data_IF_615567988698
#
_entry.id   IF_615567988698
#
_cell.length_a   1.000
_cell.length_b   1.000
_cell.length_c   1.000
_cell.angle_alpha   90.00
_cell.angle_beta   90.00
_cell.angle_gamma   90.00
#
_symmetry.space_group_name_H-M   'P 1'
#
loop_
_entity.id
_entity.type
_entity.pdbx_description
1 polymer ?
#
# COMPACT_ATOMS: atom_id res chain seq x y z
N UNK A 1 9.16 -15.22 -19.67
CA UNK A 1 7.98 -14.39 -18.88
C UNK A 1 8.70 -12.83 -19.41
N UNK A 2 7.37 -12.26 -19.14
CA UNK A 2 7.21 -10.21 -19.33
C UNK A 2 6.74 -10.29 -18.11
N UNK A 3 7.68 -8.67 -17.52
CA UNK A 3 6.59 -8.26 -16.44
C UNK A 3 6.51 -7.35 -16.61
N UNK A 4 5.59 -6.36 -15.96
CA UNK A 4 5.07 -5.35 -16.22
C UNK A 4 5.09 -4.37 -14.58
N UNK A 5 5.89 -3.25 -15.08
CA UNK A 5 6.26 -2.50 -13.27
C UNK A 5 5.71 -1.35 -13.84
N UNK A 6 5.38 -0.13 -12.61
CA UNK A 6 5.01 0.97 -12.90
C UNK A 6 6.41 1.93 -12.92
N UNK A 7 7.45 1.34 -12.64
CA UNK A 7 8.65 2.42 -12.55
C UNK A 7 9.78 1.55 -12.94
N UNK A 8 10.59 2.37 -13.66
CA UNK A 8 12.28 2.00 -13.32
C UNK A 8 13.05 1.36 -11.89
N UNK A 9 12.39 2.42 -10.68
CA UNK A 9 12.83 1.73 -9.02
C UNK A 9 11.75 -0.08 -8.97
N UNK A 10 10.70 -0.23 -9.81
CA UNK A 10 9.79 -0.81 -9.31
C UNK A 10 10.88 -2.12 -9.97
N UNK A 11 11.37 -2.03 -11.00
CA UNK A 11 11.98 -3.00 -12.13
C UNK A 11 13.20 -4.12 -11.63
N UNK A 12 14.43 -2.66 -10.59
CA UNK A 12 15.13 -3.47 -9.79
C UNK A 12 15.31 -4.77 -9.32
N UNK A 13 14.41 -5.39 -8.67
CA UNK A 13 14.16 -6.63 -7.84
C UNK A 13 14.28 -7.49 -8.89
N UNK A 14 13.74 -7.26 -10.63
CA UNK A 14 13.24 -8.15 -11.58
C UNK A 14 14.93 -8.37 -12.52
N UNK A 15 15.87 -7.37 -12.41
CA UNK A 15 17.12 -7.07 -13.25
C UNK A 15 17.90 -8.36 -13.72
N UNK A 16 17.52 -9.18 -12.43
CA UNK A 16 18.84 -10.30 -11.98
C UNK A 16 17.77 -11.47 -12.53
N UNK A 17 16.77 -11.09 -12.81
CA UNK A 17 15.71 -12.88 -13.57
C UNK A 17 16.30 -12.79 -15.07
N UNK A 18 16.15 -14.15 -15.55
CA UNK A 18 16.40 -14.53 -16.73
C UNK A 18 14.52 -14.14 -17.47
N UNK A 19 14.51 -12.56 -17.95
CA UNK A 19 12.85 -12.07 -18.27
C UNK A 19 13.46 -12.00 -19.71
N UNK A 20 12.27 -12.41 -20.21
CA UNK A 20 12.36 -12.02 -21.95
C UNK A 20 12.10 -10.51 -22.27
N UNK A 21 11.11 -9.55 -21.16
CA UNK A 21 11.07 -8.09 -21.47
C UNK A 21 10.56 -7.87 -19.92
N UNK A 22 10.62 -6.96 -19.47
CA UNK A 22 10.64 -5.32 -18.77
C UNK A 22 9.52 -4.51 -19.49
N UNK A 23 8.49 -4.59 -18.61
CA UNK A 23 7.56 -3.28 -19.43
C UNK A 23 7.55 -2.41 -18.36
N UNK A 24 8.12 -1.01 -18.22
CA UNK A 24 8.44 -0.09 -17.20
C UNK A 24 7.37 1.43 -17.97
N UNK A 25 6.65 1.50 -17.01
CA UNK A 25 5.27 2.37 -16.98
C UNK A 25 4.09 1.86 -16.23
N UNK A 26 3.61 2.53 -16.06
CA UNK A 26 1.77 2.38 -15.62
C UNK A 26 1.04 1.74 -17.03
N UNK A 27 0.71 1.03 -16.53
CA UNK A 27 -0.76 0.54 -17.72
C UNK A 27 -1.85 0.66 -16.93
N UNK A 28 -2.26 2.81 -17.51
CA UNK A 28 -3.35 2.96 -17.07
C UNK A 28 -4.87 2.80 -17.86
N UNK A 29 -4.43 2.48 -19.34
CA UNK A 29 -5.79 2.38 -19.34
C UNK A 29 -6.20 0.91 -19.88
N UNK A 30 -7.52 0.69 -20.51
CA UNK A 30 -7.84 -1.01 -20.86
C UNK A 30 -7.16 -1.02 -22.53
N UNK A 31 -7.05 0.00 -22.59
CA UNK A 31 -6.49 0.05 -24.58
C UNK A 31 -4.92 -0.27 -24.29
N UNK A 32 -4.19 0.05 -23.63
CA UNK A 32 -2.25 -0.01 -23.31
C UNK A 32 -2.23 -1.50 -22.57
N UNK A 33 -3.52 -2.41 -21.99
CA UNK A 33 -3.82 -4.16 -21.59
C UNK A 33 -3.75 -4.41 -22.34
N UNK A 34 -4.45 -3.67 -23.21
CA UNK A 34 -5.10 -4.89 -24.71
C UNK A 34 -4.24 -5.17 -25.67
N UNK A 35 -3.73 -3.90 -25.79
CA UNK A 35 -2.06 -3.31 -26.93
C UNK A 35 -1.24 -4.30 -26.23
N UNK A 36 -0.74 -4.50 -25.19
CA UNK A 36 0.46 -5.52 -24.85
C UNK A 36 -0.19 -7.23 -25.08
N UNK A 37 -1.19 -7.41 -24.48
CA UNK A 37 -1.52 -9.05 -24.63
C UNK A 37 -1.93 -9.28 -26.60
N UNK A 38 -2.48 -8.23 -26.90
CA UNK A 38 -2.48 -8.60 -28.60
C UNK A 38 -1.04 -8.41 -28.77
N UNK A 39 -0.11 -7.83 -29.06
CA UNK A 39 1.23 -7.75 -29.34
C UNK A 39 1.88 -8.66 -28.93
N UNK A 40 2.16 -9.11 -27.95
CA UNK A 40 2.33 -10.76 -27.51
C UNK A 40 1.76 -11.68 -28.41
N UNK A 41 0.34 -11.80 -28.44
CA UNK A 41 -0.10 -12.93 -29.77
C UNK A 41 0.05 -12.85 -31.16
N UNK A 42 0.79 -11.45 -31.75
CA UNK A 42 1.60 -11.41 -32.61
C UNK A 42 2.85 -11.65 -33.23
N UNK A 43 3.34 -11.38 -31.96
CA UNK A 43 5.27 -11.54 -31.97
C UNK A 43 5.98 -12.17 -31.51
N UNK A 44 5.05 -13.05 -30.45
CA UNK A 44 5.98 -13.87 -29.16
C UNK A 44 4.73 -15.29 -29.23
N UNK A 45 3.75 -15.40 -29.96
CA UNK A 45 2.91 -16.58 -29.68
C UNK A 45 1.70 -16.19 -28.65
N UNK A 46 1.57 -15.33 -28.38
CA UNK A 46 1.25 -15.05 -26.98
C UNK A 46 1.79 -15.09 -25.83
N UNK A 47 0.79 -14.87 -24.58
CA UNK A 47 0.98 -15.28 -23.44
C UNK A 47 0.00 -16.48 -23.23
N UNK A 48 0.46 -17.63 -22.00
CA UNK A 48 -0.37 -18.57 -21.52
C UNK A 48 -1.35 -18.16 -20.75
N UNK A 49 -0.90 -17.05 -19.82
CA UNK A 49 -1.97 -16.74 -18.94
C UNK A 49 -1.11 -15.11 -18.19
N UNK A 50 -2.06 -14.76 -17.89
CA UNK A 50 -1.84 -13.47 -17.53
C UNK A 50 -2.05 -12.92 -15.73
N UNK A 51 -1.05 -12.53 -14.80
CA UNK A 51 -1.06 -12.95 -13.58
C UNK A 51 -0.62 -11.90 -12.98
N UNK A 52 -1.55 -11.67 -12.34
CA UNK A 52 -2.34 -9.88 -11.71
C UNK A 52 -1.20 -10.43 -10.08
N UNK A 53 -0.09 -9.69 -9.86
CA UNK A 53 0.55 -9.45 -8.79
C UNK A 53 0.53 -8.13 -7.89
N UNK A 54 -0.82 -7.03 -8.44
CA UNK A 54 -0.52 -6.00 -7.48
C UNK A 54 -0.55 -5.72 -6.74
N UNK A 55 -0.63 -4.69 -5.80
CA UNK A 55 -0.78 -4.62 -4.46
C UNK A 55 -2.16 -4.83 -4.47
N UNK A 56 -3.49 -5.27 -3.01
CA UNK A 56 -4.51 -5.72 -3.04
C UNK A 56 -5.39 -4.39 -2.96
N UNK A 57 -5.09 -2.95 -2.74
CA UNK A 57 -5.63 -2.22 -2.82
C UNK A 57 -5.58 -1.29 -4.27
N UNK A 58 -4.75 -2.12 -4.97
CA UNK A 58 -4.80 -1.75 -6.85
C UNK A 58 -5.82 -2.04 -7.73
N UNK A 59 -7.19 -2.00 -6.84
CA UNK A 59 -8.18 -2.39 -7.33
C UNK A 59 -8.64 -2.09 -8.86
N UNK A 60 -8.66 -0.83 -9.23
CA UNK A 60 -8.63 -0.32 -10.02
C UNK A 60 -8.01 -1.02 -11.77
N UNK A 61 -6.92 -1.21 -11.31
CA UNK A 61 -6.16 -1.87 -12.42
C UNK A 61 -6.10 -3.65 -12.50
N UNK A 62 -6.56 -4.04 -10.89
CA UNK A 62 -7.13 -5.20 -11.32
C UNK A 62 -8.33 -5.57 -12.23
N UNK A 63 -9.13 -5.16 -12.06
CA UNK A 63 -10.33 -4.51 -12.84
C UNK A 63 -9.87 -4.78 -13.87
N UNK A 64 -9.58 -3.80 -14.87
CA UNK A 64 -9.12 -3.73 -16.31
C UNK A 64 -8.58 -4.65 -16.68
N UNK A 65 -7.68 -5.04 -16.01
CA UNK A 65 -7.17 -6.26 -16.48
C UNK A 65 -8.07 -7.57 -16.64
N UNK A 66 -8.34 -7.66 -15.38
CA UNK A 66 -9.51 -8.86 -15.70
C UNK A 66 -10.96 -8.45 -16.41
N UNK A 67 -11.43 -7.28 -16.95
CA UNK A 67 -12.19 -7.26 -17.72
C UNK A 67 -11.21 -7.46 -19.32
N UNK A 68 -10.08 -6.68 -19.94
CA UNK A 68 -9.74 -6.89 -20.87
C UNK A 68 -8.98 -8.44 -21.21
N UNK A 69 -8.80 -9.59 -20.19
CA UNK A 69 -8.15 -10.71 -19.99
C UNK A 69 -9.50 -11.70 -20.73
N UNK A 70 -10.53 -11.40 -20.39
CA UNK A 70 -12.26 -11.90 -20.15
C UNK A 70 -12.48 -11.63 -21.69
N UNK A 71 -12.58 -10.35 -22.50
CA UNK A 71 -13.22 -9.86 -23.54
C UNK A 71 -12.33 -10.70 -24.70
N UNK A 72 -10.76 -11.11 -24.45
CA UNK A 72 -9.83 -11.63 -25.18
C UNK A 72 -9.86 -12.98 -25.08
N UNK A 73 -10.59 -13.62 -24.12
CA UNK A 73 -10.29 -15.21 -24.05
C UNK A 73 -9.14 -14.98 -23.42
N UNK A 74 -8.17 -14.31 -22.87
CA UNK A 74 -7.10 -14.74 -21.69
C UNK A 74 -7.32 -15.16 -20.81
N UNK A 75 -6.54 -15.83 -20.09
CA UNK A 75 -6.32 -16.55 -18.96
C UNK A 75 -5.58 -15.46 -18.35
N UNK A 76 -6.71 -15.64 -16.79
CA UNK A 76 -6.35 -14.45 -15.81
C UNK A 76 -6.76 -15.10 -14.56
N UNK A 77 -5.07 -14.80 -13.89
CA UNK A 77 -4.55 -15.22 -12.44
C UNK A 77 -4.88 -14.34 -11.65
N UNK A 78 -5.41 -13.60 -10.37
CA UNK A 78 -5.18 -13.28 -9.36
C UNK A 78 -5.01 -14.25 -8.10
N UNK A 79 -3.29 -13.11 -7.97
CA UNK A 79 -2.05 -13.69 -6.54
C UNK A 79 -2.47 -12.93 -5.60
N UNK A 80 -3.48 -13.32 -4.86
CA UNK A 80 -3.40 -12.61 -3.42
C UNK A 80 -2.68 -13.28 -2.03
N UNK A 81 -2.44 -12.18 -1.34
CA UNK A 81 -1.86 -12.34 0.00
C UNK A 81 -2.86 -12.69 0.88
N UNK A 82 -2.54 -13.85 1.29
CA UNK A 82 -3.26 -14.01 2.58
C UNK A 82 -3.39 -13.24 3.76
N UNK A 83 -4.74 -13.39 4.49
CA UNK A 83 -5.52 -11.97 5.45
C UNK A 83 -4.56 -13.03 6.76
N UNK A 84 -3.88 -12.19 7.80
CA UNK A 84 -3.86 -13.44 8.54
C UNK A 84 -4.69 -12.25 9.68
N UNK A 85 -5.47 -13.35 9.92
CA UNK A 85 -6.71 -13.29 11.26
C UNK A 85 -5.46 -12.56 12.36
N UNK A 86 -5.56 -10.88 12.43
CA UNK A 86 -4.78 -10.34 13.30
C UNK A 86 -5.57 -10.09 15.01
N UNK A 87 -5.53 -10.74 15.61
CA UNK A 87 -6.12 -11.04 17.13
C UNK A 87 -6.67 -9.86 17.93
N UNK A 88 -5.62 -8.67 17.90
CA UNK A 88 -5.85 -7.44 18.53
C UNK A 88 -5.85 -6.34 17.81
N UNK A 89 -6.48 -6.47 16.53
CA UNK A 89 -6.83 -5.21 15.86
C UNK A 89 -8.21 -4.94 15.48
N UNK A 90 -8.01 -3.29 15.66
CA UNK A 90 -9.41 -3.28 15.19
C UNK A 90 -9.85 -2.92 13.24
N UNK A 91 -10.67 -3.40 13.16
CA UNK A 91 -10.96 -3.81 11.40
C UNK A 91 -11.91 -2.36 11.16
N UNK A 92 -11.66 -1.57 9.98
CA UNK A 92 -12.46 -0.69 9.82
C UNK A 92 -12.69 -0.63 8.30
N UNK A 93 -13.83 -0.11 7.79
CA UNK A 93 -14.20 -0.17 6.18
C UNK A 93 -13.81 0.82 5.83
N UNK A 94 -14.07 1.79 6.49
CA UNK A 94 -13.49 3.09 5.73
C UNK A 94 -13.07 4.19 7.02
N UNK A 95 -12.02 4.80 6.87
CA UNK A 95 -11.84 6.34 7.78
C UNK A 95 -12.63 6.89 8.24
N UNK A 96 -14.28 6.95 7.56
CA UNK A 96 -15.15 7.25 8.61
C UNK A 96 -15.31 6.98 9.85
N UNK A 97 -15.33 5.98 9.89
CA UNK A 97 -15.02 4.71 10.88
C UNK A 97 -14.59 4.90 12.75
N UNK A 98 -13.65 5.86 11.63
CA UNK A 98 -12.63 6.20 13.34
C UNK A 98 -13.82 7.11 14.24
N UNK A 99 -14.12 8.26 13.43
CA UNK A 99 -15.55 8.47 14.78
C UNK A 99 -15.98 7.25 15.93
N UNK A 100 -16.16 5.89 15.28
CA UNK A 100 -16.64 5.52 16.45
C UNK A 100 -15.81 5.33 17.71
N UNK A 101 -14.55 5.72 17.43
CA UNK A 101 -13.52 5.67 18.60
C UNK A 101 -13.03 6.49 19.51
N UNK A 102 -12.91 6.54 20.68
CA UNK A 102 -12.18 7.60 21.08
C UNK A 102 -10.95 8.23 21.16
N UNK A 103 -10.66 9.37 20.26
CA UNK A 103 -9.34 9.72 20.22
C UNK A 103 -9.10 10.78 20.47
N UNK A 104 -9.90 11.45 21.26
CA UNK A 104 -9.62 12.87 21.40
C UNK A 104 -8.52 12.98 22.37
N UNK A 105 -7.55 13.53 22.04
CA UNK A 105 -6.23 14.06 22.44
C UNK A 105 -5.34 12.94 22.13
N UNK A 106 -5.42 11.85 21.67
CA UNK A 106 -4.80 10.98 21.85
C UNK A 106 -3.71 11.64 20.21
N UNK A 107 -2.31 10.88 20.33
CA UNK A 107 -1.85 10.88 19.23
C UNK A 107 -1.71 9.24 18.24
N UNK A 108 -2.05 9.21 17.20
CA UNK A 108 -2.33 8.79 16.16
C UNK A 108 -1.29 8.90 14.83
N UNK A 109 -0.48 7.80 14.65
CA UNK A 109 0.81 7.89 13.44
C UNK A 109 -0.63 6.85 12.54
N UNK A 110 -0.60 7.41 11.31
CA UNK A 110 -0.65 7.40 10.06
C UNK A 110 -0.03 6.45 9.11
N UNK A 111 -0.11 5.23 8.46
CA UNK A 111 0.71 4.68 8.00
C UNK A 111 -0.07 3.76 6.85
N UNK A 112 -0.69 4.27 6.42
CA UNK A 112 -1.62 4.21 4.95
C UNK A 112 -1.39 4.31 3.53
N UNK A 113 -0.39 4.86 3.70
CA UNK A 113 0.84 5.86 2.35
C UNK A 113 -0.08 6.97 1.87
N UNK A 114 0.30 7.57 0.92
CA UNK A 114 0.48 9.13 0.35
C UNK A 114 -0.70 9.23 -0.01
N UNK A 115 -1.80 8.33 -0.93
CA UNK A 115 -2.88 7.82 -1.88
C UNK A 115 -4.15 8.14 -0.85
N UNK A 116 -4.04 7.88 0.87
CA UNK A 116 -4.71 7.85 1.89
C UNK A 116 -4.66 8.88 2.63
N UNK A 117 -3.49 9.23 2.61
CA UNK A 117 -3.18 10.27 3.85
C UNK A 117 -4.21 11.32 4.35
N UNK A 118 -4.57 12.07 3.10
CA UNK A 118 -5.32 13.27 3.49
C UNK A 118 -6.55 12.76 4.20
N UNK A 119 -6.68 11.76 2.88
CA UNK A 119 -8.49 11.69 3.94
C UNK A 119 -8.09 10.91 5.21
N UNK A 120 -7.41 10.10 5.65
CA UNK A 120 -6.98 9.43 6.82
C UNK A 120 -6.84 10.52 8.48
N UNK A 121 -5.83 11.78 7.74
CA UNK A 121 -5.67 12.84 8.61
C UNK A 121 -6.87 13.77 8.93
N UNK A 122 -8.00 13.83 7.93
CA UNK A 122 -9.29 14.53 8.18
C UNK A 122 -9.83 13.90 8.82
N UNK A 123 -10.47 12.10 9.12
CA UNK A 123 -11.09 11.82 9.84
C UNK A 123 -10.53 11.79 11.24
N UNK A 124 -9.20 11.16 11.03
CA UNK A 124 -8.37 11.34 12.28
C UNK A 124 -8.68 12.71 13.28
N UNK A 125 -8.31 13.54 12.33
CA UNK A 125 -8.75 15.07 12.83
C UNK A 125 -9.94 15.18 13.62
N UNK A 126 -10.88 14.91 12.83
CA UNK A 126 -12.23 15.35 13.64
C UNK A 126 -12.41 14.21 14.62
N UNK A 127 -11.65 13.21 14.90
CA UNK A 127 -12.16 12.15 16.00
C UNK A 127 -11.37 13.03 16.83
N UNK A 128 -10.94 13.98 16.91
CA UNK A 128 -10.05 14.77 17.78
C UNK A 128 -8.99 14.28 18.12
N UNK A 129 -8.22 13.18 16.94
CA UNK A 129 -6.59 13.31 17.25
C UNK A 129 -5.82 14.11 17.02
N UNK A 130 -4.26 13.69 17.53
CA UNK A 130 -2.91 14.26 17.26
C UNK A 130 -2.38 13.95 15.66
N UNK A 131 -2.23 14.09 14.91
CA UNK A 131 -2.27 13.28 13.89
C UNK A 131 -1.05 13.22 13.24
N UNK A 132 0.01 12.35 13.46
CA UNK A 132 1.32 11.67 12.60
C UNK A 132 0.87 11.09 11.66
N UNK A 133 2.04 10.97 10.66
CA UNK A 133 2.46 10.01 9.54
C UNK A 133 3.83 9.40 9.48
N UNK A 134 3.77 8.23 8.52
CA UNK A 134 5.23 7.67 8.39
C UNK A 134 4.90 7.58 6.74
N UNK A 135 5.81 8.09 5.68
CA UNK A 135 5.56 8.18 4.59
C UNK A 135 7.08 7.54 4.13
N UNK A 136 6.96 6.54 2.80
CA UNK A 136 8.02 6.66 2.08
C UNK A 136 8.68 7.32 1.62
N UNK A 137 9.79 7.15 1.55
CA UNK A 137 11.15 8.12 1.20
C UNK A 137 11.26 8.28 -0.70
N UNK A 138 10.15 8.71 -1.38
CA UNK A 138 10.45 8.92 -2.60
C UNK A 138 9.75 10.61 -2.71
N UNK A 139 9.85 11.05 -3.85
CA UNK A 139 9.95 12.40 -4.18
C UNK A 139 8.23 12.92 -4.36
N UNK A 140 6.81 11.75 -4.69
CA UNK A 140 5.64 11.62 -4.88
C UNK A 140 5.50 11.89 -3.53
N UNK A 141 6.21 10.92 -2.47
CA UNK A 141 5.47 10.89 -1.09
C UNK A 141 5.62 11.85 -0.92
N UNK A 142 6.91 12.12 -0.84
CA UNK A 142 7.22 13.99 -0.07
C UNK A 142 6.33 14.74 -0.49
N UNK A 143 6.21 15.08 -1.67
CA UNK A 143 5.69 16.05 -2.33
C UNK A 143 4.04 16.04 -2.24
N UNK A 144 3.44 15.37 -1.98
CA UNK A 144 1.75 15.00 -1.82
C UNK A 144 2.41 15.02 0.05
N UNK A 145 2.99 14.22 0.92
CA UNK A 145 2.53 14.73 2.31
C UNK A 145 3.05 16.22 2.39
N UNK A 146 3.98 16.91 1.60
CA UNK A 146 4.35 18.34 1.88
C UNK A 146 2.85 19.57 1.47
N UNK A 147 2.01 18.92 0.66
CA UNK A 147 0.92 19.27 0.10
C UNK A 147 0.19 19.10 1.45
N UNK A 148 -0.01 18.21 1.80
CA UNK A 148 -1.29 17.95 3.21
C UNK A 148 -1.11 18.81 3.97
N UNK A 149 -2.31 18.60 5.40
CA UNK A 149 -2.64 19.19 5.76
C UNK A 149 -1.72 18.84 7.13
N UNK A 150 -0.88 17.97 7.10
CA UNK A 150 -0.04 17.81 8.00
C UNK A 150 1.43 18.62 8.18
N UNK A 151 1.28 18.95 9.96
CA UNK A 151 2.57 20.04 9.77
C UNK A 151 3.96 19.04 9.71
N UNK A 152 5.22 19.70 9.31
CA UNK A 152 6.15 19.65 8.70
C UNK A 152 6.80 18.58 9.91
N UNK A 153 7.02 18.85 10.84
CA UNK A 153 7.09 18.04 12.01
C UNK A 153 6.42 16.96 12.95
N UNK A 154 5.43 16.71 12.05
CA UNK A 154 4.81 15.40 12.21
C UNK A 154 4.70 14.81 11.49
N UNK A 155 5.65 14.30 10.32
CA UNK A 155 5.59 13.08 9.67
C UNK A 155 7.32 12.83 9.73
N UNK A 156 7.26 11.55 9.43
CA UNK A 156 8.48 10.85 8.87
C UNK A 156 8.72 10.02 7.89
N UNK A 157 9.89 10.50 7.29
CA UNK A 157 10.00 10.04 5.82
C UNK A 157 10.97 8.84 6.03
N UNK A 158 10.44 7.78 5.98
CA UNK A 158 11.32 6.39 6.19
C UNK A 158 10.88 5.18 4.84
N UNK A 159 12.44 4.63 4.49
CA UNK A 159 12.39 3.58 3.86
C UNK A 159 11.56 2.21 4.84
N UNK A 160 10.68 1.18 4.16
CA UNK A 160 10.95 -0.12 5.17
C UNK A 160 12.27 -0.89 5.00
N UNK A 161 12.83 -1.09 6.46
CA UNK A 161 13.56 -1.58 6.55
C UNK A 161 13.37 -2.85 6.88
N UNK A 162 13.51 -4.16 6.20
CA UNK A 162 13.48 -5.59 6.00
C UNK A 162 14.48 -5.94 7.58
N UNK A 163 15.60 -4.94 7.66
CA UNK A 163 16.75 -5.87 8.77
C UNK A 163 16.89 -5.12 9.84
N UNK A 164 15.70 -3.92 10.58
CA UNK A 164 15.91 -3.31 11.80
C UNK A 164 14.65 -3.40 12.62
N UNK A 165 13.97 -4.78 12.28
CA UNK A 165 13.43 -5.03 12.88
C UNK A 165 11.95 -4.13 13.57
N UNK A 166 11.71 -3.00 12.97
CA UNK A 166 11.36 -2.05 13.28
C UNK A 166 11.37 -1.40 14.53
N UNK A 167 12.89 -1.04 14.21
CA UNK A 167 14.08 0.12 15.80
C UNK A 167 13.25 1.49 15.41
N UNK A 168 13.51 1.36 14.01
CA UNK A 168 13.03 3.31 13.93
C UNK A 168 11.22 3.42 14.55
N UNK A 169 10.67 2.89 13.61
CA UNK A 169 8.93 2.82 13.86
C UNK A 169 9.10 3.29 15.76
N UNK A 170 9.98 1.90 16.40
CA UNK A 170 9.37 1.83 17.43
C UNK A 170 9.75 3.04 18.37
N UNK A 171 10.68 3.61 17.56
CA UNK A 171 11.68 5.06 18.05
C UNK A 171 10.43 6.39 17.75
N UNK A 172 9.88 6.18 16.58
CA UNK A 172 8.17 7.04 16.50
C UNK A 172 7.38 6.87 17.16
N UNK A 173 7.12 5.73 17.86
CA UNK A 173 6.18 5.85 18.88
C UNK A 173 6.74 6.26 19.99
N UNK A 174 7.55 6.06 20.57
CA UNK A 174 7.98 6.94 21.65
C UNK A 174 8.38 8.07 21.44
N UNK A 175 8.77 8.60 20.50
CA UNK A 175 9.14 9.89 20.45
C UNK A 175 7.65 10.82 20.29
N UNK A 176 6.94 10.49 19.58
CA UNK A 176 5.41 10.99 19.45
C UNK A 176 3.93 10.53 20.29
N UNK A 177 4.85 9.52 21.56
CA UNK A 177 3.77 9.10 22.59
C UNK A 177 2.38 8.44 22.21
N UNK A 178 2.78 7.88 20.44
CA UNK A 178 1.35 7.40 19.76
C UNK A 178 0.68 6.61 20.39
N UNK A 179 -0.38 6.55 20.62
CA UNK A 179 -1.37 5.72 21.24
C UNK A 179 -1.98 4.46 20.60
N UNK A 180 -2.18 4.93 19.19
CA UNK A 180 -2.10 3.90 17.82
C UNK A 180 -1.71 4.15 16.62
N UNK A 181 -2.17 3.16 15.80
CA UNK A 181 -1.35 3.42 14.18
C UNK A 181 -2.71 3.09 13.57
N UNK A 182 -2.74 3.63 12.53
CA UNK A 182 -3.82 3.33 11.25
C UNK A 182 -3.01 2.73 10.21
N UNK A 183 -3.32 1.72 9.96
CA UNK A 183 -2.25 1.12 8.38
C UNK A 183 -3.16 0.34 7.77
N UNK A 184 -3.39 -0.72 6.68
CA UNK A 184 -3.73 -0.82 5.70
C UNK A 184 -3.78 -2.44 5.92
N UNK A 185 -4.62 -3.22 5.57
CA UNK A 185 -5.07 -5.28 5.80
C UNK A 185 -4.11 -5.56 4.40
N UNK A 186 -3.05 -5.75 4.42
CA UNK A 186 -2.21 -5.59 3.22
C UNK A 186 -1.85 -6.89 3.15
N UNK A 187 -1.94 -7.90 4.14
CA UNK A 187 -1.12 -9.00 4.40
C UNK A 187 0.20 -8.85 3.77
N UNK A 188 1.07 -7.82 4.26
CA UNK A 188 2.03 -7.73 3.85
C UNK A 188 3.34 -7.57 5.01
N UNK A 189 4.62 -7.51 4.63
CA UNK A 189 5.85 -7.13 5.70
C UNK A 189 5.03 -6.12 6.88
N UNK A 190 5.24 -4.56 5.98
CA UNK A 190 4.37 -3.31 6.54
C UNK A 190 3.26 -3.92 7.50
N UNK A 191 2.45 -4.62 7.11
CA UNK A 191 1.06 -4.98 7.85
C UNK A 191 1.55 -5.28 9.66
N UNK A 192 2.27 -6.48 9.00
CA UNK A 192 2.76 -7.68 9.89
C UNK A 192 4.12 -6.67 11.12
N UNK A 193 4.49 -5.69 10.32
CA UNK A 193 5.57 -5.11 11.49
C UNK A 193 5.13 -4.03 12.54
N UNK A 194 3.92 -3.59 11.95
CA UNK A 194 2.84 -2.49 12.47
C UNK A 194 1.83 -3.51 13.73
N UNK A 195 1.88 -4.65 13.64
CA UNK A 195 1.44 -5.64 14.46
C UNK A 195 2.09 -5.37 15.39
N UNK A 196 3.14 -6.36 15.56
CA UNK A 196 4.01 -6.55 15.92
C UNK A 196 4.48 -6.12 17.51
N UNK A 197 5.01 -4.23 16.72
CA UNK A 197 5.04 -2.73 16.99
C UNK A 197 4.06 -2.87 18.52
N UNK A 198 2.54 -2.63 17.79
CA UNK A 198 1.71 -2.49 18.52
C UNK A 198 1.10 -3.33 19.64
N UNK A 199 1.27 -4.83 19.44
CA UNK A 199 1.16 -5.57 20.35
C UNK A 199 2.29 -5.37 21.47
N UNK A 200 3.30 -5.10 21.21
CA UNK A 200 4.78 -4.90 21.93
C UNK A 200 4.98 -3.89 22.72
N UNK A 201 4.44 -2.51 22.40
CA UNK A 201 3.83 -1.23 22.95
C UNK A 201 2.82 -0.94 23.64
N UNK A 202 1.98 -2.59 23.25
CA UNK A 202 0.53 -1.94 23.84
C UNK A 202 -0.42 -0.78 23.79
N UNK A 203 -0.26 -0.73 22.30
CA UNK A 203 -1.20 0.78 21.62
C UNK A 203 -1.90 -0.02 20.46
N UNK A 204 -3.15 0.85 20.27
CA UNK A 204 -4.34 0.12 19.48
C UNK A 204 -3.58 0.24 18.09
N UNK A 205 -4.06 -0.82 17.46
CA UNK A 205 -3.99 -0.85 15.50
C UNK A 205 -5.55 -0.88 15.29
N UNK A 206 -5.63 0.11 14.20
CA UNK A 206 -6.70 -0.01 13.37
C UNK A 206 -6.33 -0.25 11.79
N UNK A 207 -6.81 -1.10 11.50
CA UNK A 207 -6.50 -2.06 9.81
C UNK A 207 -8.09 -1.72 9.18
N UNK A 208 -7.57 -0.77 7.79
CA UNK A 208 -8.57 -0.43 6.96
C UNK A 208 -8.56 -1.66 5.80
N UNK A 209 -9.71 -2.34 6.06
CA UNK A 209 -9.85 -3.51 5.25
C UNK A 209 -9.85 -3.41 3.43
N UNK A 210 -9.47 -4.34 2.81
CA UNK A 210 -9.06 -4.28 1.61
C UNK A 210 -10.81 -4.33 0.83
#
# INVERSE_FOLDING_TARGET
ITVSVVSDRASIPYEKLNLEKILIGALITEEEIRGVILNARIHQNGFHCVVDLTHPFAMKITRSISKVCKELGQTFIRYERAIDNISNAFLIEKFSDLRNYDLKNKSILLAVGVRHLQEAFIFARNSGANVYARVLANPESIRKTLSSSIQKTNFAVLNPSVSSNGKIEKALVRKWNIAGVICRQSGGSNEILWHRICLSMRINLWLLER
#
